data_IF_581706121510
#
_entry.id   IF_581706121510
#
_cell.length_a   1.000
_cell.length_b   1.000
_cell.length_c   1.000
_cell.angle_alpha   90.00
_cell.angle_beta   90.00
_cell.angle_gamma   90.00
#
_symmetry.space_group_name_H-M   'P 1'
#
loop_
_entity.id
_entity.type
_entity.pdbx_description
1 polymer ?
#
# COMPACT_ATOMS: atom_id res chain seq x y z
N UNK A 1 -20.05 17.84 14.94
CA UNK A 1 -19.46 17.77 14.05
C UNK A 1 -18.82 16.23 13.95
N UNK A 2 -17.52 16.21 15.22
CA UNK A 2 -17.00 15.00 14.72
C UNK A 2 -17.75 13.86 14.59
N UNK A 3 -18.91 13.54 15.52
CA UNK A 3 -19.71 12.20 15.33
C UNK A 3 -20.17 11.84 13.85
N UNK A 4 -20.72 13.04 13.29
CA UNK A 4 -21.26 12.90 12.16
C UNK A 4 -19.75 12.36 11.15
N UNK A 5 -18.83 12.75 11.07
CA UNK A 5 -17.95 12.56 10.65
C UNK A 5 -17.17 11.10 10.74
N UNK A 6 -17.41 11.00 11.81
CA UNK A 6 -16.88 9.46 12.34
C UNK A 6 -17.90 8.79 11.57
N UNK A 7 -19.49 8.45 11.75
CA UNK A 7 -20.54 8.09 11.24
C UNK A 7 -20.26 8.04 9.65
N UNK A 8 -20.06 8.67 8.87
CA UNK A 8 -19.39 8.79 7.54
C UNK A 8 -18.73 8.35 7.07
N UNK A 9 -17.72 9.00 7.29
CA UNK A 9 -16.30 8.23 6.98
C UNK A 9 -14.93 8.90 7.88
N UNK A 10 -14.45 7.85 9.07
CA UNK A 10 -13.41 7.55 9.83
C UNK A 10 -11.77 8.18 8.83
N UNK A 11 -12.11 8.43 7.78
CA UNK A 11 -10.19 8.91 7.16
C UNK A 11 -10.62 10.14 6.79
N UNK A 12 -11.81 10.50 6.99
CA UNK A 12 -11.73 12.45 6.95
C UNK A 12 -11.00 13.14 7.99
N UNK A 13 -10.77 12.14 9.06
CA UNK A 13 -10.54 13.28 10.54
C UNK A 13 -8.68 12.28 10.72
N UNK A 14 -8.77 11.28 10.11
CA UNK A 14 -7.03 10.87 10.31
C UNK A 14 -6.44 10.18 8.72
N UNK A 15 -6.95 10.09 7.84
CA UNK A 15 -6.32 10.14 6.19
C UNK A 15 -6.72 8.32 5.96
N UNK A 16 -6.01 8.51 5.36
CA UNK A 16 -5.55 6.91 5.01
C UNK A 16 -3.89 6.71 4.78
N UNK A 17 -3.73 5.44 6.65
CA UNK A 17 -2.06 4.98 6.48
C UNK A 17 -1.93 4.19 5.52
N UNK A 18 -2.15 3.96 4.46
CA UNK A 18 -1.77 2.98 3.57
C UNK A 18 -0.44 3.56 2.51
N UNK A 19 0.64 2.87 2.75
CA UNK A 19 1.93 3.10 1.67
C UNK A 19 2.74 2.05 0.62
N UNK A 20 3.43 2.85 -0.25
CA UNK A 20 3.62 1.64 -1.02
C UNK A 20 5.01 1.11 -0.65
N UNK A 21 5.17 -0.10 -0.79
CA UNK A 21 6.00 -0.92 -0.25
C UNK A 21 7.30 -0.73 -1.59
N UNK A 22 8.44 -0.42 -0.20
CA UNK A 22 9.27 -0.24 -0.89
C UNK A 22 10.54 -1.42 -1.86
N UNK A 23 10.94 -0.77 -2.85
CA UNK A 23 11.98 -2.02 -4.16
C UNK A 23 12.45 -3.14 -3.40
N UNK A 24 12.30 -4.50 -3.51
CA UNK A 24 13.07 -5.43 -3.02
C UNK A 24 13.98 -5.51 -4.01
N UNK A 25 15.50 -5.99 -3.59
CA UNK A 25 16.69 -6.03 -4.95
C UNK A 25 15.97 -7.47 -5.70
N UNK A 26 16.88 -7.33 -6.83
CA UNK A 26 16.67 -9.18 -7.59
C UNK A 26 15.42 -8.96 -8.14
N UNK A 27 14.30 -7.47 -8.56
CA UNK A 27 13.45 -7.71 -9.12
C UNK A 27 12.55 -6.42 -9.84
N UNK A 28 11.75 -6.17 -10.54
CA UNK A 28 11.00 -5.29 -11.21
C UNK A 28 10.30 -4.54 -9.96
N UNK A 29 9.63 -4.74 -9.72
CA UNK A 29 9.06 -3.94 -8.16
C UNK A 29 8.97 -4.23 -6.95
N UNK A 30 7.85 -4.21 -5.90
CA UNK A 30 8.49 -4.36 -4.43
C UNK A 30 8.30 -6.02 -4.32
N UNK A 31 7.30 -6.78 -5.15
CA UNK A 31 7.03 -8.40 -4.93
C UNK A 31 7.66 -8.77 -6.33
N UNK A 32 7.60 -8.32 -7.36
CA UNK A 32 7.79 -9.33 -8.68
C UNK A 32 9.33 -9.60 -8.48
N UNK A 33 9.57 -11.28 -9.10
CA UNK A 33 10.91 -11.53 -9.07
C UNK A 33 11.05 -11.50 -10.88
N UNK A 34 12.55 -11.40 -11.03
CA UNK A 34 12.59 -11.93 -12.24
C UNK A 34 12.39 -13.64 -12.62
N UNK A 35 11.94 -13.81 -13.65
CA UNK A 35 11.83 -15.15 -14.14
C UNK A 35 12.62 -15.87 -14.31
N UNK A 36 13.11 -17.03 -13.68
CA UNK A 36 14.18 -17.83 -13.90
C UNK A 36 14.52 -18.55 -15.56
N UNK A 37 15.28 -18.91 -15.91
CA UNK A 37 15.49 -19.91 -16.93
C UNK A 37 16.39 -21.35 -16.53
N UNK A 38 16.11 -22.63 -16.37
CA UNK A 38 16.76 -23.49 -16.37
C UNK A 38 17.28 -24.09 -17.97
N UNK A 39 18.10 -23.98 -18.25
CA UNK A 39 18.61 -24.92 -18.99
C UNK A 39 20.13 -25.72 -18.42
#
# INVERSE_FOLDING_TARGET
VKQILVSYDRHMLAGDPREAEPKKPRGRSARAKRQKSYR
#
